data_IF_794297844340
#
_entry.id   IF_794297844340
#
_cell.length_a   1.000
_cell.length_b   1.000
_cell.length_c   1.000
_cell.angle_alpha   90.00
_cell.angle_beta   90.00
_cell.angle_gamma   90.00
#
_symmetry.space_group_name_H-M   'P 1'
#
loop_
_entity.id
_entity.type
_entity.pdbx_description
1 polymer ?
#
# COMPACT_ATOMS: atom_id res chain seq x y z
N UNK A 1 -3.45 21.76 24.34
CA UNK A 1 -3.87 21.40 22.98
C UNK A 1 -2.86 21.62 21.82
N UNK A 2 -2.19 20.61 21.38
CA UNK A 2 -1.54 20.74 20.27
C UNK A 2 -2.19 20.77 18.88
N UNK A 3 -2.86 21.62 18.29
CA UNK A 3 -3.48 21.50 16.81
C UNK A 3 -2.12 21.77 15.88
N UNK A 4 -2.41 20.88 15.18
CA UNK A 4 -1.06 20.06 14.56
C UNK A 4 -1.74 20.44 12.99
N UNK A 5 -1.59 21.53 12.11
CA UNK A 5 -1.49 21.65 11.14
C UNK A 5 -2.49 20.82 10.05
N UNK A 6 -3.06 19.60 10.21
CA UNK A 6 -3.65 18.19 9.15
C UNK A 6 -5.02 18.34 9.73
N UNK A 7 -5.86 19.38 9.31
CA UNK A 7 -7.43 19.41 10.00
C UNK A 7 -8.38 18.11 9.42
N UNK A 8 -9.04 17.35 10.16
CA UNK A 8 -9.97 16.23 10.13
C UNK A 8 -9.15 14.91 9.79
N UNK A 9 -8.23 14.62 9.08
CA UNK A 9 -7.43 13.52 8.49
C UNK A 9 -6.57 12.91 9.52
N UNK A 10 -6.45 13.49 10.57
CA UNK A 10 -5.73 12.75 11.72
C UNK A 10 -6.23 12.73 13.11
N UNK A 11 -6.35 11.93 13.73
CA UNK A 11 -6.62 12.26 15.34
C UNK A 11 -5.03 11.32 16.32
N UNK A 12 -5.40 12.02 17.17
CA UNK A 12 -4.04 11.92 18.54
C UNK A 12 -5.20 11.80 19.45
N UNK A 13 -4.83 9.78 19.50
CA UNK A 13 -5.64 9.34 20.57
C UNK A 13 -4.50 9.14 22.29
N UNK A 14 -4.86 10.24 23.21
CA UNK A 14 -3.89 10.10 24.06
C UNK A 14 -4.59 8.49 25.08
N UNK A 15 -3.42 7.32 25.08
CA UNK A 15 -3.54 6.60 26.08
C UNK A 15 -3.48 6.55 27.43
N UNK A 16 -4.15 5.85 28.75
CA UNK A 16 -3.86 6.61 29.83
C UNK A 16 -3.28 4.69 30.02
N UNK A 17 -2.67 5.14 31.34
CA UNK A 17 -1.89 4.10 32.19
C UNK A 17 -0.57 3.52 31.35
N UNK A 18 0.31 3.54 32.44
CA UNK A 18 1.80 2.45 32.14
C UNK A 18 1.69 1.18 32.00
N UNK A 19 1.47 0.78 31.32
CA UNK A 19 0.99 -1.18 30.84
C UNK A 19 2.47 -1.57 30.04
N UNK A 20 2.88 -2.35 30.00
CA UNK A 20 4.00 -3.08 28.64
C UNK A 20 3.12 -3.20 27.51
N UNK A 21 1.75 -3.50 27.15
CA UNK A 21 1.02 -3.50 26.18
C UNK A 21 -0.26 -2.79 26.19
N UNK A 22 -0.17 -1.47 26.75
CA UNK A 22 -1.04 -0.40 26.83
C UNK A 22 -1.30 -0.21 25.63
N UNK A 23 -0.46 0.30 24.88
CA UNK A 23 -0.77 0.90 23.32
C UNK A 23 -1.31 0.10 22.31
N UNK A 24 -0.78 -1.44 22.53
CA UNK A 24 -1.14 -2.46 21.54
C UNK A 24 -2.66 -2.55 21.58
N UNK A 25 -3.32 -2.90 22.71
CA UNK A 25 -4.63 -2.86 23.00
C UNK A 25 -5.29 -1.54 23.02
N UNK A 26 -5.05 -0.56 22.80
CA UNK A 26 -5.53 0.77 22.12
C UNK A 26 -5.80 0.23 20.60
N UNK A 27 -4.85 0.09 20.11
CA UNK A 27 -4.63 -0.11 18.63
C UNK A 27 -5.60 -1.47 17.79
N UNK A 28 -5.61 -1.96 19.22
CA UNK A 28 -6.43 -3.06 18.54
C UNK A 28 -7.88 -2.64 18.84
N UNK A 29 -8.50 -2.34 20.18
CA UNK A 29 -9.70 -1.49 19.68
C UNK A 29 -10.28 -0.65 18.96
N UNK A 30 -9.15 0.04 18.21
CA UNK A 30 -9.78 0.98 17.63
C UNK A 30 -9.99 0.64 15.94
N UNK A 31 -8.60 -0.30 15.62
CA UNK A 31 -8.98 -1.27 14.76
C UNK A 31 -10.52 -1.94 14.78
N UNK A 32 -10.86 -2.55 16.00
CA UNK A 32 -12.23 -3.59 15.63
C UNK A 32 -13.10 -2.34 15.49
N UNK A 33 -13.15 -1.50 16.08
CA UNK A 33 -14.14 -0.40 16.14
C UNK A 33 -14.29 0.09 14.83
N UNK A 34 -13.50 1.16 14.42
CA UNK A 34 -13.66 0.78 12.96
C UNK A 34 -14.00 0.18 11.87
N UNK A 35 -13.48 -1.24 12.08
CA UNK A 35 -13.53 -2.48 11.34
C UNK A 35 -15.17 -2.76 11.04
N UNK A 36 -15.73 -2.56 12.23
CA UNK A 36 -17.21 -2.37 12.70
C UNK A 36 -18.54 -1.34 11.68
N UNK A 37 -17.64 -0.47 11.66
CA UNK A 37 -18.22 0.40 11.07
C UNK A 37 -18.18 0.82 9.38
N UNK A 38 -16.98 0.64 8.94
CA UNK A 38 -16.13 0.25 7.49
C UNK A 38 -15.69 -1.35 7.45
N UNK A 39 -16.66 -2.06 6.95
CA UNK A 39 -16.40 -3.71 6.42
C UNK A 39 -15.34 -3.87 5.93
N UNK A 40 -15.18 -2.40 5.01
CA UNK A 40 -14.47 -2.64 3.23
C UNK A 40 -13.27 -2.14 3.64
N UNK A 41 -12.90 -1.55 4.65
CA UNK A 41 -11.63 -1.01 5.37
C UNK A 41 -10.28 -1.67 5.28
N UNK A 42 -9.18 -1.57 4.84
CA UNK A 42 -7.90 -1.50 5.10
C UNK A 42 -7.02 -0.87 6.06
N UNK A 43 -6.24 -1.88 7.14
CA UNK A 43 -5.76 -1.24 7.72
C UNK A 43 -4.08 -0.94 8.12
N UNK A 44 -3.26 -0.06 8.20
CA UNK A 44 -1.93 -0.21 8.36
C UNK A 44 -1.37 0.47 9.60
N UNK A 45 -1.01 -0.82 10.09
CA UNK A 45 -0.01 -0.74 11.42
C UNK A 45 1.24 -0.40 11.18
N UNK A 46 1.51 1.13 11.73
CA UNK A 46 3.40 1.46 11.89
C UNK A 46 3.74 1.01 12.69
N UNK A 47 4.96 0.33 12.80
CA UNK A 47 5.40 0.01 14.34
C UNK A 47 6.46 -0.82 13.96
N UNK A 48 7.66 -0.94 14.32
CA UNK A 48 9.10 -2.07 14.01
C UNK A 48 8.27 -2.97 14.86
N UNK A 49 7.79 -2.89 16.22
CA UNK A 49 7.37 -4.03 16.82
C UNK A 49 6.76 -5.26 16.12
N UNK A 50 7.46 -6.80 16.15
CA UNK A 50 6.21 -7.65 15.41
C UNK A 50 5.57 -8.58 16.44
N UNK A 51 5.42 -7.50 17.57
CA UNK A 51 4.47 -8.24 18.98
C UNK A 51 2.91 -7.94 18.16
N UNK A 52 2.23 -7.08 17.33
CA UNK A 52 1.76 -7.11 16.47
C UNK A 52 1.15 -7.94 15.24
N UNK A 53 2.02 -8.62 15.15
CA UNK A 53 2.10 -9.88 13.74
C UNK A 53 1.01 -10.93 14.57
N UNK A 54 0.75 -11.60 15.53
CA UNK A 54 -0.12 -12.50 16.02
C UNK A 54 -1.57 -11.13 15.98
N UNK A 55 -2.16 -10.14 16.01
CA UNK A 55 -2.86 -9.36 15.98
C UNK A 55 -3.43 -9.63 14.85
N UNK A 56 -2.47 -8.70 13.28
CA UNK A 56 -3.06 -8.97 12.00
C UNK A 56 -3.42 -10.51 11.50
N UNK A 57 -2.71 -11.17 11.98
CA UNK A 57 -2.93 -12.50 11.52
C UNK A 57 -4.27 -12.53 11.93
N UNK A 58 -5.19 -12.40 13.41
CA UNK A 58 -6.46 -12.93 13.92
C UNK A 58 -7.10 -11.99 13.11
N UNK A 59 -6.97 -10.70 12.66
CA UNK A 59 -7.59 -9.94 12.00
C UNK A 59 -8.16 -10.62 10.39
N UNK A 60 -7.15 -10.84 9.64
CA UNK A 60 -7.45 -11.39 8.54
C UNK A 60 -8.19 -12.81 8.98
N UNK A 61 -7.66 -13.95 9.82
CA UNK A 61 -8.78 -15.12 9.68
C UNK A 61 -10.51 -14.33 9.95
N UNK A 62 -10.59 -12.97 10.50
CA UNK A 62 -12.14 -12.55 10.42
C UNK A 62 -12.29 -12.06 9.20
N UNK A 63 -11.50 -11.61 8.24
CA UNK A 63 -11.90 -10.88 7.02
C UNK A 63 -11.56 -9.68 7.64
N UNK A 64 -10.97 -9.01 8.21
CA UNK A 64 -10.73 -7.46 8.57
C UNK A 64 -9.38 -7.46 8.13
N UNK A 65 -8.72 -6.72 7.05
CA UNK A 65 -7.52 -6.83 6.44
C UNK A 65 -6.64 -5.70 7.00
N UNK A 66 -5.83 -6.15 7.39
CA UNK A 66 -4.39 -5.06 8.15
C UNK A 66 -2.84 -6.08 7.82
N UNK A 67 -1.91 -4.68 8.03
CA UNK A 67 -0.43 -5.13 7.60
C UNK A 67 0.21 -4.33 8.92
N UNK A 68 1.45 -4.88 8.86
CA UNK A 68 2.14 -4.01 9.71
C UNK A 68 3.44 -3.33 8.62
N UNK A 69 4.18 -2.00 8.64
CA UNK A 69 4.94 -1.43 8.07
C UNK A 69 5.43 -1.15 9.03
N UNK A 70 6.84 -1.15 8.73
CA UNK A 70 8.24 -0.46 9.61
C UNK A 70 8.57 0.89 10.03
N UNK A 71 7.92 1.70 8.68
CA UNK A 71 8.37 3.33 8.55
C UNK A 71 6.86 3.16 7.66
N UNK A 72 6.92 4.67 8.33
CA UNK A 72 5.01 5.43 7.10
C UNK A 72 5.14 5.23 5.58
N UNK A 73 7.01 5.49 5.06
CA UNK A 73 7.30 5.40 3.72
C UNK A 73 6.95 3.79 3.25
N UNK A 74 6.89 3.10 3.80
CA UNK A 74 6.79 1.66 3.30
C UNK A 74 5.19 1.57 3.19
N UNK A 75 4.63 2.19 3.39
CA UNK A 75 3.07 2.23 2.87
C UNK A 75 2.68 2.18 1.35
N UNK A 76 2.44 1.87 0.53
CA UNK A 76 2.20 1.32 -0.76
C UNK A 76 1.63 3.06 -1.59
N UNK A 77 0.78 3.37 -0.92
CA UNK A 77 0.30 4.73 -1.11
C UNK A 77 1.40 5.87 -0.53
N UNK A 78 1.62 5.80 0.31
CA UNK A 78 2.86 6.86 0.63
C UNK A 78 4.16 7.13 0.20
N UNK A 79 4.65 5.68 -0.37
CA UNK A 79 6.01 5.28 -1.25
C UNK A 79 5.65 5.67 -2.70
N UNK A 80 4.01 5.56 -3.09
CA UNK A 80 4.07 5.72 -4.76
C UNK A 80 3.78 7.17 -4.41
N UNK A 81 3.22 7.93 -3.71
CA UNK A 81 3.32 9.82 -3.48
C UNK A 81 4.85 9.95 -3.97
N UNK A 82 5.34 9.65 -2.96
CA UNK A 82 6.69 10.29 -2.14
C UNK A 82 7.84 10.18 -3.78
N UNK A 83 7.51 8.72 -4.71
CA UNK A 83 8.55 8.99 -5.74
C UNK A 83 8.30 9.56 -6.49
N UNK A 84 9.44 10.72 -7.20
CA UNK A 84 9.57 11.74 -7.93
C UNK A 84 10.12 11.18 -9.25
N UNK A 85 11.03 10.28 -9.10
CA UNK A 85 12.26 10.09 -10.67
C UNK A 85 11.11 8.88 -11.18
N UNK A 86 11.49 9.16 -12.37
CA UNK A 86 10.98 7.67 -13.25
C UNK A 86 11.57 6.32 -12.79
N UNK A 87 12.72 6.16 -12.36
CA UNK A 87 13.41 5.25 -11.52
C UNK A 87 12.69 4.72 -10.34
N UNK A 88 12.46 5.48 -9.50
CA UNK A 88 11.67 5.26 -8.13
C UNK A 88 10.63 4.60 -8.25
N UNK A 89 9.85 5.41 -9.48
CA UNK A 89 8.02 4.72 -9.98
C UNK A 89 8.21 3.40 -10.42
N UNK A 90 9.51 3.05 -11.14
CA UNK A 90 9.08 1.54 -11.85
C UNK A 90 9.83 1.01 -10.44
N UNK A 91 10.04 1.30 -9.72
CA UNK A 91 10.91 -0.23 -8.56
C UNK A 91 9.32 -0.29 -7.60
N UNK A 92 8.70 0.51 -7.35
CA UNK A 92 7.31 0.63 -6.58
C UNK A 92 6.00 -0.09 -7.87
N UNK A 93 6.21 0.27 -9.25
CA UNK A 93 5.14 -0.86 -10.06
C UNK A 93 6.30 -2.08 -9.90
N UNK A 94 7.45 -2.50 -10.05
CA UNK A 94 7.71 -3.45 -9.76
C UNK A 94 7.10 -4.59 -8.57
N UNK A 95 7.47 -3.83 -7.66
CA UNK A 95 7.21 -4.17 -6.06
C UNK A 95 5.95 -4.92 -5.68
N UNK A 96 5.06 -3.78 -6.76
CA UNK A 96 3.83 -4.53 -6.39
C UNK A 96 3.04 -4.84 -6.96
N UNK A 97 3.77 -5.35 -8.40
CA UNK A 97 3.14 -6.48 -9.54
C UNK A 97 3.72 -7.33 -9.04
N UNK A 98 4.88 -7.81 -8.42
CA UNK A 98 5.84 -8.83 -7.46
C UNK A 98 4.70 -8.72 -6.53
N UNK A 99 4.07 -8.30 -5.68
CA UNK A 99 3.34 -8.93 -4.39
C UNK A 99 2.05 -9.17 -4.95
N UNK A 100 1.34 -8.64 -6.08
CA UNK A 100 0.16 -9.30 -6.60
C UNK A 100 0.42 -11.04 -7.28
N UNK A 101 1.27 -11.76 -7.32
CA UNK A 101 1.37 -12.81 -7.61
C UNK A 101 0.58 -13.20 -9.12
N UNK A 102 -0.34 -13.91 -8.80
CA UNK A 102 -0.98 -15.12 -9.72
C UNK A 102 -2.06 -13.23 -9.99
N UNK A 103 -2.48 -12.82 -9.30
CA UNK A 103 -3.21 -11.49 -9.69
C UNK A 103 -2.98 -10.21 -10.52
N UNK A 104 -1.71 -10.68 -11.23
CA UNK A 104 -1.24 -9.56 -11.74
C UNK A 104 -1.98 -9.55 -12.93
N UNK A 105 -2.30 -7.69 -13.80
CA UNK A 105 -3.14 -7.50 -14.30
C UNK A 105 -2.33 -8.18 -15.98
N UNK A 106 -3.45 -8.96 -16.75
CA UNK A 106 -2.93 -9.72 -17.94
C UNK A 106 -3.07 -8.49 -19.19
N UNK A 107 -3.90 -7.66 -18.99
CA UNK A 107 -4.08 -7.04 -20.61
C UNK A 107 -3.33 -5.45 -20.16
N UNK A 108 -3.10 -5.19 -21.35
CA UNK A 108 -2.51 -3.59 -21.06
C UNK A 108 -3.36 -2.53 -20.64
N UNK A 109 -4.41 -2.09 -21.08
CA UNK A 109 -5.61 -1.56 -20.25
C UNK A 109 -5.77 -1.67 -18.89
N UNK A 110 -5.66 -2.93 -18.41
CA UNK A 110 -5.46 -3.16 -17.00
C UNK A 110 -4.78 -2.88 -16.65
N UNK A 111 -3.26 -3.22 -16.83
CA UNK A 111 -2.02 -2.33 -16.04
C UNK A 111 -2.01 -1.29 -16.15
N UNK A 112 -2.18 -0.14 -17.28
CA UNK A 112 -2.27 1.14 -16.81
C UNK A 112 -3.61 1.87 -16.00
N UNK A 113 -4.07 1.13 -15.85
CA UNK A 113 -5.37 1.48 -14.88
C UNK A 113 -4.73 1.09 -13.63
N UNK A 114 -4.57 0.03 -13.32
CA UNK A 114 -3.64 -0.56 -12.05
C UNK A 114 -2.34 0.10 -11.70
N UNK A 115 -1.80 0.40 -12.71
CA UNK A 115 -0.43 1.87 -12.24
C UNK A 115 -0.92 3.29 -11.74
N UNK A 116 -2.26 3.39 -12.54
CA UNK A 116 -2.73 5.02 -12.30
C UNK A 116 -3.38 5.03 -11.12
N UNK A 117 -4.01 4.02 -10.82
CA UNK A 117 -4.78 3.59 -8.95
C UNK A 117 -3.13 3.60 -7.76
N UNK A 118 -2.28 3.12 -8.54
CA UNK A 118 -1.05 2.52 -7.55
C UNK A 118 -0.95 4.10 -6.70
N UNK A 119 -0.85 5.24 -8.32
CA UNK A 119 -0.36 6.43 -7.98
C UNK A 119 -1.63 7.80 -7.37
N UNK A 120 -2.40 7.07 -7.28
CA UNK A 120 -3.57 7.99 -6.32
C UNK A 120 -4.47 8.30 -7.59
N UNK A 121 -4.10 7.69 -9.21
CA UNK A 121 -4.71 8.69 -10.53
C UNK A 121 -4.56 9.99 -10.56
N UNK A 122 -3.25 10.17 -10.33
CA UNK A 122 -2.24 11.81 -9.99
C UNK A 122 -1.17 11.86 -11.46
N UNK A 123 -0.96 9.96 -12.15
CA UNK A 123 -0.27 10.44 -13.41
C UNK A 123 -0.87 10.94 -14.48
N UNK A 124 -0.20 11.64 -15.26
CA UNK A 124 -0.94 11.95 -17.01
C UNK A 124 -0.76 10.92 -17.66
N UNK A 125 -1.90 10.99 -19.16
CA UNK A 125 -1.49 9.69 -19.99
C UNK A 125 0.05 10.03 -20.25
N UNK A 126 0.61 10.66 -20.43
CA UNK A 126 1.79 11.13 -21.27
C UNK A 126 2.75 9.76 -20.48
N UNK A 127 2.67 10.64 -19.11
CA UNK A 127 4.16 10.11 -18.24
C UNK A 127 3.42 8.20 -17.39
N UNK A 128 2.23 8.16 -17.70
CA UNK A 128 1.91 6.43 -18.00
C UNK A 128 2.44 6.09 -18.92
N UNK A 129 2.28 6.76 -20.30
CA UNK A 129 2.48 5.92 -21.76
C UNK A 129 4.55 5.77 -21.49
N UNK A 130 5.25 6.68 -21.04
CA UNK A 130 6.51 6.77 -20.56
C UNK A 130 6.98 5.56 -19.47
N UNK A 131 6.50 5.82 -18.71
CA UNK A 131 6.87 4.46 -17.16
C UNK A 131 6.00 2.79 -18.00
N UNK A 132 5.45 2.74 -18.69
CA UNK A 132 5.26 1.76 -19.43
C UNK A 132 6.10 1.15 -20.69
N UNK A 133 6.71 2.33 -21.37
CA UNK A 133 7.51 2.13 -22.52
C UNK A 133 8.75 1.59 -21.15
N UNK A 134 9.18 2.04 -20.26
CA UNK A 134 10.29 1.72 -19.73
C UNK A 134 10.19 0.12 -19.28
N UNK A 135 9.01 -0.03 -18.49
CA UNK A 135 9.38 -1.49 -18.26
C UNK A 135 9.69 -2.27 -19.43
N UNK A 136 9.10 -1.68 -20.62
CA UNK A 136 9.17 -2.85 -21.77
C UNK A 136 10.37 -2.66 -21.83
N UNK A 137 11.04 -1.61 -22.29
CA UNK A 137 13.04 -1.17 -22.44
C UNK A 137 13.96 -1.68 -21.38
N UNK A 138 13.42 -1.65 -19.85
CA UNK A 138 14.33 -2.77 -19.62
C UNK A 138 13.42 -4.50 -18.99
N UNK A 139 12.59 -4.88 -20.40
CA UNK A 139 12.56 -6.13 -20.33
C UNK A 139 11.82 -6.86 -19.27
N UNK A 140 10.92 -5.54 -18.33
CA UNK A 140 10.00 -6.22 -16.84
C UNK A 140 8.68 -6.96 -17.79
N UNK A 141 8.68 -6.09 -18.53
CA UNK A 141 6.94 -7.06 -19.41
C UNK A 141 7.19 -6.90 -21.13
N UNK A 142 6.66 -7.41 -21.34
CA UNK A 142 6.26 -8.01 -22.79
C UNK A 142 5.20 -7.74 -22.89
N UNK A 143 4.50 -6.75 -24.08
CA UNK A 143 3.23 -6.72 -24.52
C UNK A 143 3.28 -7.76 -25.91
N UNK A 144 2.12 -8.59 -26.18
CA UNK A 144 1.80 -9.23 -27.75
C UNK A 144 0.37 -8.76 -27.59
N UNK A 145 0.29 -7.71 -28.49
CA UNK A 145 -1.03 -6.84 -29.08
C UNK A 145 -1.59 -6.30 -27.60
N UNK A 146 -2.84 -6.90 -26.86
CA UNK A 146 -3.57 -6.39 -25.83
C UNK A 146 -2.80 -7.13 -24.61
N UNK A 147 -2.16 -7.70 -24.55
CA UNK A 147 -2.20 -9.00 -23.87
C UNK A 147 -0.46 -8.55 -23.48
N UNK A 148 -0.15 -8.58 -21.72
CA UNK A 148 1.27 -8.26 -20.89
C UNK A 148 1.37 -9.88 -20.24
N UNK A 149 2.66 -10.03 -20.83
CA UNK A 149 3.45 -11.14 -19.67
C UNK A 149 4.50 -10.48 -18.78
N UNK A 150 5.02 -11.13 -18.09
CA UNK A 150 5.94 -10.52 -17.07
C UNK A 150 7.29 -11.16 -17.01
N UNK A 151 8.85 -11.07 -16.94
CA UNK A 151 9.83 -11.26 -16.94
C UNK A 151 10.73 -10.67 -15.96
N UNK A 152 9.86 -10.77 -14.82
CA UNK A 152 10.73 -9.95 -13.79
C UNK A 152 11.80 -11.02 -13.36
N UNK A 153 12.84 -10.64 -12.93
CA UNK A 153 13.74 -11.83 -12.52
C UNK A 153 13.50 -12.14 -11.03
N UNK A 154 13.97 -13.68 -10.53
CA UNK A 154 13.38 -14.37 -9.19
C UNK A 154 14.30 -13.53 -8.51
#
# INVERSE_FOLDING_TARGET
MYSSADGERAEYIKISGNGSNALDFHIAYYIGALASKEPDAYFHIVSKDTGFDPLITHLKSRKIFACRSKDVTDIPIVKASNSKTPSEKIAVIVADLKRRGASKPRAIKTLTSTINSMFQKQLPEQELQSLLNELKEQGLITVAGTKVSYAFPA
#
